data_IF_035610951723
#
_entry.id   IF_035610951723
#
_cell.length_a   1.000
_cell.length_b   1.000
_cell.length_c   1.000
_cell.angle_alpha   90.00
_cell.angle_beta   90.00
_cell.angle_gamma   90.00
#
_symmetry.space_group_name_H-M   'P 1'
#
loop_
_entity.id
_entity.type
_entity.pdbx_description
1 polymer ?
#
# COMPACT_ATOMS: atom_id res chain seq x y z
N UNK A 1 1.15 -31.97 -45.30
CA UNK A 1 -0.24 -32.56 -45.53
C UNK A 1 -1.07 -33.01 -43.81
N UNK A 2 -1.65 -31.84 -43.84
CA UNK A 2 -3.12 -32.88 -44.01
C UNK A 2 -3.54 -34.09 -42.90
N UNK A 3 -4.30 -34.55 -42.29
CA UNK A 3 -5.20 -34.03 -41.46
C UNK A 3 -5.72 -35.03 -40.37
N UNK A 4 -6.44 -34.95 -39.14
CA UNK A 4 -7.73 -35.94 -38.97
C UNK A 4 -8.02 -35.41 -37.87
N UNK A 5 -9.64 -35.18 -37.63
CA UNK A 5 -10.21 -34.59 -36.68
C UNK A 5 -10.62 -35.96 -35.72
N UNK A 6 -11.32 -35.49 -34.49
CA UNK A 6 -12.56 -36.23 -34.32
C UNK A 6 -13.18 -35.45 -33.24
N UNK A 7 -14.66 -35.05 -33.61
CA UNK A 7 -15.50 -34.39 -32.69
C UNK A 7 -15.83 -35.83 -31.77
N UNK A 8 -17.30 -35.31 -30.95
CA UNK A 8 -18.12 -35.99 -30.12
C UNK A 8 -18.59 -35.03 -29.01
N UNK A 9 -20.00 -34.43 -29.92
CA UNK A 9 -21.20 -34.86 -29.68
C UNK A 9 -21.66 -34.57 -28.51
N UNK A 10 -22.89 -33.72 -28.74
CA UNK A 10 -23.66 -33.68 -27.36
C UNK A 10 -25.06 -34.91 -27.39
N UNK A 11 -25.86 -35.03 -25.88
CA UNK A 11 -27.09 -35.12 -25.85
C UNK A 11 -27.99 -34.13 -25.02
N UNK A 12 -28.93 -34.06 -25.80
CA UNK A 12 -30.42 -33.02 -25.82
C UNK A 12 -31.22 -33.23 -24.86
N UNK A 13 -31.84 -32.13 -24.47
CA UNK A 13 -33.54 -32.05 -23.71
C UNK A 13 -33.92 -32.37 -22.88
N UNK A 14 -34.65 -31.67 -21.93
CA UNK A 14 -35.42 -32.11 -21.26
C UNK A 14 -36.91 -31.30 -20.74
N UNK A 15 -38.10 -31.02 -21.64
CA UNK A 15 -39.11 -29.41 -21.31
C UNK A 15 -39.81 -30.08 -19.89
N UNK A 16 -40.13 -29.01 -19.02
CA UNK A 16 -41.51 -28.83 -18.43
C UNK A 16 -41.48 -27.16 -18.19
N UNK A 17 -42.69 -27.07 -19.26
CA UNK A 17 -43.54 -25.68 -18.99
C UNK A 17 -44.36 -25.64 -18.23
N UNK A 18 -44.78 -24.68 -17.33
CA UNK A 18 -46.07 -24.26 -16.50
C UNK A 18 -46.33 -22.88 -16.41
N UNK A 19 -46.80 -22.66 -17.32
CA UNK A 19 -47.70 -21.02 -17.60
C UNK A 19 -48.30 -20.62 -16.22
N UNK A 20 -48.49 -19.39 -16.38
CA UNK A 20 -49.34 -18.30 -15.52
C UNK A 20 -50.96 -18.44 -15.86
N UNK A 21 -51.82 -18.76 -14.61
CA UNK A 21 -52.93 -18.23 -15.20
C UNK A 21 -53.48 -16.81 -13.84
N UNK A 22 -54.18 -15.85 -14.75
CA UNK A 22 -54.60 -14.50 -14.28
C UNK A 22 -55.72 -14.75 -14.24
N UNK A 23 -57.07 -14.28 -13.32
CA UNK A 23 -58.25 -13.86 -13.43
C UNK A 23 -58.94 -13.37 -11.96
N UNK A 24 -59.35 -12.12 -11.34
CA UNK A 24 -59.02 -11.04 -10.97
C UNK A 24 -60.82 -11.32 -10.01
N UNK A 25 -60.16 -9.93 -9.11
CA UNK A 25 -61.34 -9.33 -7.71
C UNK A 25 -61.71 -9.84 -6.58
N UNK A 26 -61.85 -8.36 -6.22
CA UNK A 26 -62.61 -7.97 -4.64
C UNK A 26 -61.77 -7.92 -3.32
N UNK A 27 -61.64 -7.01 -2.75
CA UNK A 27 -61.89 -6.20 -1.78
C UNK A 27 -61.45 -6.05 -1.08
N UNK A 28 -61.33 -5.03 -0.18
CA UNK A 28 -60.11 -4.82 1.01
C UNK A 28 -61.14 -5.60 2.26
N UNK A 29 -60.08 -5.78 3.60
CA UNK A 29 -60.64 -6.19 4.84
C UNK A 29 -59.20 -5.78 5.70
N UNK A 30 -59.26 -4.79 6.68
CA UNK A 30 -58.73 -4.82 7.59
C UNK A 30 -58.33 -5.81 8.62
N UNK A 31 -57.01 -6.00 8.67
CA UNK A 31 -56.99 -6.97 10.01
C UNK A 31 -56.55 -6.07 11.25
N UNK A 32 -56.56 -5.38 12.18
CA UNK A 32 -56.26 -5.30 13.45
C UNK A 32 -55.20 -6.59 14.05
N UNK A 33 -54.20 -6.53 14.29
CA UNK A 33 -53.41 -7.13 15.38
C UNK A 33 -53.35 -6.41 16.39
N UNK A 34 -53.72 -6.73 17.07
CA UNK A 34 -53.14 -5.89 18.78
C UNK A 34 -52.28 -6.33 19.28
N UNK A 35 -51.25 -5.63 19.79
CA UNK A 35 -50.08 -5.86 20.65
C UNK A 35 -50.36 -6.38 21.97
N UNK A 36 -49.41 -7.44 22.00
CA UNK A 36 -49.61 -7.65 23.24
C UNK A 36 -47.98 -7.93 24.00
N UNK A 37 -48.34 -6.74 25.13
CA UNK A 37 -47.40 -6.78 25.88
C UNK A 37 -46.89 -7.82 26.70
N UNK A 38 -46.16 -8.68 26.83
CA UNK A 38 -45.33 -9.36 27.58
C UNK A 38 -44.20 -8.94 28.42
N UNK A 39 -43.96 -8.49 29.53
CA UNK A 39 -43.37 -7.98 30.79
C UNK A 39 -41.94 -8.93 30.73
N UNK A 40 -40.85 -8.38 30.49
CA UNK A 40 -39.27 -8.11 30.51
C UNK A 40 -39.26 -8.45 31.96
N UNK A 41 -39.16 -9.58 32.61
CA UNK A 41 -38.36 -9.77 34.04
C UNK A 41 -36.56 -9.33 33.74
N UNK A 42 -36.79 -7.67 34.48
CA UNK A 42 -35.65 -7.23 35.32
C UNK A 42 -34.79 -8.55 36.00
N UNK A 43 -33.80 -9.46 35.60
CA UNK A 43 -32.69 -9.33 36.28
C UNK A 43 -31.72 -9.36 36.33
N UNK A 44 -31.24 -9.11 37.24
CA UNK A 44 -29.68 -8.36 37.93
C UNK A 44 -28.72 -8.67 37.01
N UNK A 45 -27.70 -8.05 36.14
CA UNK A 45 -26.44 -8.09 35.88
C UNK A 45 -25.83 -8.30 36.87
N UNK A 46 -25.23 -10.01 37.16
CA UNK A 46 -23.72 -10.17 37.73
C UNK A 46 -22.68 -9.86 37.48
N UNK A 47 -22.31 -8.30 37.68
CA UNK A 47 -21.23 -7.79 37.31
C UNK A 47 -19.89 -8.89 37.77
N UNK A 48 -19.64 -9.20 36.66
CA UNK A 48 -18.18 -10.27 36.41
C UNK A 48 -17.18 -9.49 37.20
N UNK A 49 -16.58 -9.74 38.09
CA UNK A 49 -15.74 -9.18 38.66
C UNK A 49 -14.07 -9.23 37.68
N UNK A 50 -13.51 -8.38 37.90
CA UNK A 50 -12.18 -7.59 37.87
C UNK A 50 -11.58 -9.03 37.29
N UNK A 51 -11.03 -9.59 36.37
CA UNK A 51 -9.89 -10.19 35.88
C UNK A 51 -8.65 -9.58 37.12
N UNK A 52 -7.92 -10.45 37.67
CA UNK A 52 -6.80 -10.02 37.98
C UNK A 52 -5.68 -9.16 37.22
N UNK A 53 -5.67 -7.71 37.58
CA UNK A 53 -4.75 -7.21 36.82
C UNK A 53 -3.46 -7.61 36.79
N UNK A 54 -3.05 -7.87 35.20
CA UNK A 54 -2.02 -8.25 35.42
C UNK A 54 -0.75 -6.83 35.73
N UNK A 55 -0.31 -7.02 36.06
CA UNK A 55 0.41 -5.80 36.77
C UNK A 55 1.11 -5.25 35.50
N UNK A 56 1.06 -4.00 35.16
CA UNK A 56 1.97 -3.90 34.03
C UNK A 56 2.90 -3.25 34.34
N UNK A 57 3.70 -4.29 34.44
CA UNK A 57 5.76 -3.93 34.32
C UNK A 57 5.50 -2.68 33.97
N UNK A 58 6.02 -1.80 34.11
CA UNK A 58 6.67 -0.76 33.80
C UNK A 58 7.35 -1.16 32.19
N UNK A 59 7.08 -0.33 31.07
CA UNK A 59 8.01 -0.58 29.80
C UNK A 59 9.32 -0.58 30.11
N UNK A 60 10.07 -1.40 30.22
CA UNK A 60 11.81 -1.43 30.12
C UNK A 60 12.28 -0.77 28.86
N UNK A 61 13.08 0.05 29.16
CA UNK A 61 14.40 0.74 28.12
C UNK A 61 15.22 -0.20 28.41
N UNK A 62 15.59 -1.19 27.15
CA UNK A 62 16.82 -1.33 26.44
C UNK A 62 17.54 -0.92 25.48
N UNK A 63 19.06 -0.69 26.18
CA UNK A 63 20.08 0.24 25.37
C UNK A 63 21.06 -0.30 24.62
N UNK A 64 21.11 -0.44 23.28
CA UNK A 64 21.49 -1.36 22.37
C UNK A 64 22.51 -0.36 21.85
N UNK A 65 24.02 -0.88 21.74
CA UNK A 65 25.00 0.03 21.34
C UNK A 65 26.39 -0.66 21.36
N UNK A 66 27.28 -0.70 20.56
CA UNK A 66 29.22 -0.94 20.47
C UNK A 66 29.15 -1.01 21.88
N UNK A 67 28.73 0.27 22.25
CA UNK A 67 29.22 0.86 24.11
C UNK A 67 29.06 0.13 24.83
N UNK A 68 27.37 -0.50 24.39
CA UNK A 68 26.79 -0.81 25.90
C UNK A 68 26.90 -2.07 26.45
N UNK A 69 26.36 -2.44 27.34
CA UNK A 69 25.89 -3.94 27.91
C UNK A 69 25.41 -4.46 27.25
N UNK A 70 24.59 -4.27 26.48
CA UNK A 70 23.79 -5.16 25.19
C UNK A 70 24.06 -4.35 23.80
N UNK A 71 25.12 -4.95 23.09
CA UNK A 71 25.50 -5.05 22.04
C UNK A 71 24.85 -5.08 20.71
N UNK A 72 24.32 -6.16 21.01
CA UNK A 72 23.75 -6.42 19.36
C UNK A 72 21.72 -6.47 19.65
N UNK A 73 21.42 -6.06 18.88
CA UNK A 73 19.72 -6.46 18.69
C UNK A 73 19.40 -7.75 19.03
N UNK A 74 20.02 -8.98 18.30
CA UNK A 74 19.82 -10.22 18.48
C UNK A 74 20.08 -10.64 20.08
N UNK A 75 20.21 -9.75 20.77
CA UNK A 75 20.53 -10.05 22.09
C UNK A 75 19.47 -9.20 23.01
N UNK A 76 19.34 -8.20 22.40
CA UNK A 76 18.37 -7.44 23.15
C UNK A 76 16.50 -8.15 22.39
N UNK A 77 16.72 -9.19 21.24
CA UNK A 77 15.63 -9.55 20.71
C UNK A 77 14.85 -11.08 22.20
N UNK A 78 16.28 -12.02 22.78
CA UNK A 78 16.35 -12.57 23.40
C UNK A 78 15.69 -12.37 24.83
N UNK A 79 16.23 -11.18 24.93
CA UNK A 79 15.88 -10.61 26.28
C UNK A 79 14.13 -9.87 26.70
N UNK A 80 13.81 -8.87 25.59
CA UNK A 80 12.47 -8.11 25.91
C UNK A 80 11.39 -9.15 25.81
N UNK A 81 10.46 -8.28 26.28
CA UNK A 81 9.40 -8.36 26.73
C UNK A 81 8.34 -8.10 26.24
N UNK A 82 7.06 -8.17 26.15
CA UNK A 82 5.49 -7.24 25.59
C UNK A 82 6.35 -5.98 26.69
N UNK A 83 5.40 -5.09 25.47
CA UNK A 83 5.43 -3.59 26.05
C UNK A 83 6.94 -2.78 26.11
N UNK A 84 8.11 -3.58 25.97
CA UNK A 84 9.59 -2.93 25.98
C UNK A 84 9.79 -1.85 25.14
N UNK A 85 10.95 -0.99 24.99
CA UNK A 85 11.37 -0.13 24.32
C UNK A 85 12.82 -0.10 24.20
N UNK A 86 13.01 -0.74 22.80
CA UNK A 86 14.68 -1.13 22.43
C UNK A 86 14.92 0.37 21.60
N UNK A 87 16.16 0.92 22.48
CA UNK A 87 16.96 2.35 21.75
C UNK A 87 18.01 1.81 21.27
N UNK A 88 18.66 2.17 20.19
CA UNK A 88 19.74 1.67 19.38
C UNK A 88 20.57 2.68 19.31
N UNK A 89 21.50 2.56 19.86
CA UNK A 89 22.60 4.19 19.51
C UNK A 89 23.26 3.57 17.90
N UNK A 90 24.01 5.32 17.17
CA UNK A 90 24.52 5.08 16.16
C UNK A 90 25.44 4.33 16.06
N UNK A 91 25.57 3.77 14.70
CA UNK A 91 26.74 2.53 14.45
C UNK A 91 26.39 1.30 13.43
N UNK A 92 26.92 1.25 12.99
CA UNK A 92 27.27 -0.17 11.87
C UNK A 92 27.14 -1.27 12.81
N UNK A 93 26.05 -2.19 12.56
CA UNK A 93 25.30 -3.64 12.87
C UNK A 93 25.68 -4.55 12.26
N UNK A 94 26.82 -4.93 11.91
CA UNK A 94 26.99 -6.10 10.75
C UNK A 94 26.69 -7.66 11.58
N UNK A 95 25.91 -7.71 10.32
CA UNK A 95 25.69 -9.71 10.47
C UNK A 95 24.40 -9.47 11.79
N UNK A 96 23.89 -8.63 12.62
CA UNK A 96 23.10 -8.32 13.65
C UNK A 96 21.88 -8.95 13.08
N UNK A 97 21.15 -10.13 13.20
CA UNK A 97 19.80 -10.06 12.72
C UNK A 97 19.29 -10.50 13.80
N UNK A 98 17.78 -10.85 13.80
CA UNK A 98 16.84 -10.83 14.87
C UNK A 98 15.51 -11.26 14.35
N UNK A 99 14.60 -12.57 15.21
CA UNK A 99 13.75 -12.65 15.43
C UNK A 99 12.74 -11.97 16.67
N UNK A 100 11.50 -11.18 16.58
CA UNK A 100 10.99 -10.23 17.05
C UNK A 100 9.57 -11.29 17.85
N UNK A 101 9.66 -11.23 18.28
CA UNK A 101 8.22 -12.58 18.90
C UNK A 101 7.25 -11.00 19.65
N UNK A 102 7.95 -10.23 20.75
CA UNK A 102 7.31 -9.63 21.76
C UNK A 102 6.01 -8.91 21.08
N UNK A 103 4.90 -8.56 21.72
CA UNK A 103 3.65 -7.61 21.75
C UNK A 103 4.02 -6.32 22.23
N UNK A 104 3.42 -5.13 21.42
CA UNK A 104 3.71 -3.70 22.15
C UNK A 104 5.03 -3.01 22.25
N UNK A 105 5.93 -3.75 21.29
CA UNK A 105 7.02 -3.75 21.30
C UNK A 105 7.57 -2.38 20.04
N UNK A 106 8.61 -1.58 20.90
CA UNK A 106 9.01 -0.11 20.20
C UNK A 106 10.78 -0.14 20.05
N UNK A 107 10.98 -0.68 18.49
CA UNK A 107 12.52 -0.62 18.22
C UNK A 107 13.56 0.45 17.73
N UNK A 108 14.02 1.63 18.25
CA UNK A 108 14.09 2.56 17.65
C UNK A 108 15.54 3.16 17.32
N UNK A 109 16.00 3.79 16.10
CA UNK A 109 17.15 4.36 16.34
C UNK A 109 17.37 5.84 16.86
N UNK A 110 18.44 6.07 18.04
CA UNK A 110 18.45 7.02 18.66
C UNK A 110 19.57 8.40 17.87
N UNK A 111 19.08 9.54 17.53
CA UNK A 111 20.16 10.44 16.21
C UNK A 111 20.16 9.66 14.88
N UNK A 112 21.85 9.55 14.75
CA UNK A 112 21.85 9.10 12.78
C UNK A 112 21.35 7.47 13.12
N UNK A 113 20.89 8.00 12.49
CA UNK A 113 19.99 6.13 11.45
C UNK A 113 21.04 4.63 12.15
N UNK A 114 20.83 4.20 12.84
CA UNK A 114 21.86 3.21 12.85
C UNK A 114 21.43 2.16 11.76
N UNK A 115 22.48 1.72 11.40
CA UNK A 115 22.54 0.62 10.09
C UNK A 115 23.00 -0.65 10.47
N UNK A 116 21.79 -1.61 10.04
CA UNK A 116 22.12 -3.02 10.15
C UNK A 116 22.59 -3.50 9.01
N UNK A 117 23.55 -4.01 8.87
CA UNK A 117 23.87 -4.55 7.15
C UNK A 117 24.43 -6.01 7.68
N UNK A 118 23.77 -6.60 6.50
CA UNK A 118 23.40 -7.97 6.90
C UNK A 118 24.50 -8.63 6.21
N UNK A 119 25.37 -8.61 5.65
CA UNK A 119 26.84 -9.26 4.82
C UNK A 119 26.25 -10.94 5.19
N UNK A 120 25.04 -10.88 4.21
CA UNK A 120 24.78 -12.37 3.92
C UNK A 120 24.41 -13.07 5.40
N UNK A 121 24.52 -12.61 6.38
CA UNK A 121 23.77 -13.02 7.98
C UNK A 121 22.04 -12.31 8.41
N UNK A 122 21.02 -12.86 7.71
CA UNK A 122 19.58 -13.00 8.11
C UNK A 122 19.12 -13.63 8.95
N UNK A 123 17.83 -13.77 9.82
CA UNK A 123 17.37 -14.42 10.59
C UNK A 123 16.65 -15.21 9.93
N UNK A 124 16.61 -16.65 10.42
CA UNK A 124 16.12 -17.52 9.69
C UNK A 124 16.04 -17.99 7.87
N UNK A 125 16.58 -17.35 7.30
CA UNK A 125 16.91 -17.91 5.61
C UNK A 125 15.75 -16.45 5.16
N UNK A 126 15.69 -15.53 6.21
CA UNK A 126 14.49 -14.93 5.76
C UNK A 126 14.52 -13.37 5.64
N UNK A 127 15.24 -12.56 6.53
CA UNK A 127 15.50 -11.41 6.41
C UNK A 127 16.01 -10.42 7.56
N UNK A 128 16.75 -9.76 7.66
CA UNK A 128 17.15 -8.81 8.83
C UNK A 128 16.85 -8.69 10.08
N UNK A 129 15.30 -8.94 10.34
CA UNK A 129 14.51 -9.08 11.22
C UNK A 129 13.03 -9.69 10.89
N UNK A 130 12.60 -10.72 11.58
CA UNK A 130 11.98 -11.58 11.47
C UNK A 130 10.34 -10.95 12.15
N UNK A 131 9.75 -10.58 12.08
CA UNK A 131 8.22 -9.81 13.11
C UNK A 131 7.32 -10.89 12.88
N UNK A 132 7.15 -10.85 14.07
CA UNK A 132 6.05 -12.26 14.71
C UNK A 132 4.81 -11.57 15.73
N UNK A 133 5.31 -10.23 16.33
CA UNK A 133 4.76 -9.73 17.17
C UNK A 133 3.39 -9.31 17.05
N UNK A 134 2.27 -8.92 17.74
CA UNK A 134 1.10 -8.30 17.90
C UNK A 134 1.24 -6.73 17.22
N UNK A 135 1.87 -6.47 18.00
CA UNK A 135 1.77 -4.93 17.12
C UNK A 135 3.43 -4.30 17.73
N UNK A 136 4.05 -4.17 16.30
CA UNK A 136 5.32 -3.49 16.53
C UNK A 136 6.12 -2.32 15.38
N UNK A 137 6.57 -1.49 16.75
CA UNK A 137 7.17 0.01 15.69
C UNK A 137 8.74 -0.13 15.46
N UNK A 138 8.95 0.01 14.51
CA UNK A 138 10.30 0.14 14.07
C UNK A 138 10.35 1.59 13.50
N UNK A 139 11.72 1.94 14.15
CA UNK A 139 12.02 3.69 13.61
C UNK A 139 13.34 3.90 13.62
N UNK A 140 13.60 4.90 12.94
CA UNK A 140 14.78 5.61 12.44
C UNK A 140 15.68 4.21 12.15
N UNK A 141 15.99 3.20 11.75
CA UNK A 141 16.28 2.10 11.57
C UNK A 141 16.94 2.33 9.93
N UNK A 142 18.15 1.50 9.82
CA UNK A 142 18.60 1.28 8.35
C UNK A 142 18.79 -0.27 7.83
N UNK A 143 18.26 -0.95 6.87
CA UNK A 143 18.30 -2.46 6.53
C UNK A 143 19.16 -2.69 5.29
N UNK A 144 20.26 -2.84 5.02
CA UNK A 144 21.03 -3.05 3.91
C UNK A 144 21.53 -4.72 3.43
N UNK A 145 21.00 -4.34 2.32
CA UNK A 145 22.23 -5.39 2.21
C UNK A 145 21.42 -7.09 2.11
N UNK A 146 20.46 -7.77 2.45
CA UNK A 146 19.50 -8.87 2.77
C UNK A 146 19.36 -9.67 1.44
N UNK A 147 20.05 -10.72 1.59
CA UNK A 147 20.35 -11.48 0.43
C UNK A 147 20.12 -13.32 1.18
N UNK A 148 19.39 -13.92 0.28
CA UNK A 148 18.93 -15.18 0.47
C UNK A 148 19.20 -16.34 -0.54
N UNK A 149 19.50 -17.58 -0.44
CA UNK A 149 19.38 -18.57 -1.72
C UNK A 149 18.04 -18.31 -2.68
N UNK A 150 17.52 -17.99 -2.08
CA UNK A 150 15.53 -17.99 -2.08
C UNK A 150 15.59 -17.07 -3.47
N UNK A 151 16.87 -15.89 -3.18
CA UNK A 151 16.82 -14.47 -4.25
C UNK A 151 15.45 -13.54 -3.65
N UNK A 152 14.97 -13.92 -1.73
CA UNK A 152 13.82 -12.96 -1.48
C UNK A 152 13.97 -12.72 -0.17
N UNK A 153 15.18 -12.05 0.02
CA UNK A 153 16.03 -11.66 1.41
C UNK A 153 15.53 -10.57 1.76
N UNK A 154 15.15 -10.34 2.72
CA UNK A 154 14.53 -9.10 3.33
C UNK A 154 14.98 -8.71 4.02
N UNK A 155 14.42 -6.98 4.18
CA UNK A 155 14.99 -6.11 5.24
C UNK A 155 14.69 -6.14 6.35
N UNK A 156 12.96 -6.75 6.21
CA UNK A 156 11.96 -7.01 7.33
C UNK A 156 11.01 -7.89 6.64
N UNK A 157 11.44 -9.10 7.29
CA UNK A 157 9.93 -10.10 7.19
C UNK A 157 9.19 -9.91 8.02
N UNK A 158 7.97 -9.87 7.56
CA UNK A 158 6.43 -9.51 7.98
C UNK A 158 5.67 -10.74 8.49
N UNK A 159 5.51 -11.66 9.58
CA UNK A 159 5.13 -13.26 9.03
C UNK A 159 3.66 -12.91 9.59
N UNK A 160 3.14 -11.91 10.96
CA UNK A 160 2.25 -11.87 11.59
C UNK A 160 1.82 -10.54 12.39
N UNK A 161 0.85 -9.87 12.74
CA UNK A 161 0.39 -9.35 14.06
C UNK A 161 0.57 -8.11 12.45
N UNK A 162 0.87 -6.90 13.85
CA UNK A 162 0.79 -4.97 12.70
C UNK A 162 2.30 -4.44 13.16
N UNK A 163 2.63 -4.38 11.79
CA UNK A 163 3.99 -3.25 11.80
C UNK A 163 4.13 -2.39 11.92
N UNK A 164 4.09 -0.94 12.20
CA UNK A 164 4.73 0.39 12.13
C UNK A 164 5.74 0.42 11.58
N UNK A 165 6.60 0.72 9.92
CA UNK A 165 8.10 1.28 9.62
C UNK A 165 7.64 2.64 9.71
N UNK A 166 8.65 3.68 10.60
CA UNK A 166 8.70 4.83 10.30
C UNK A 166 9.92 5.64 10.62
N UNK A 167 10.23 6.49 9.71
CA UNK A 167 11.49 7.07 8.92
C UNK A 167 12.57 6.14 8.69
N UNK A 168 12.47 4.66 8.33
CA UNK A 168 13.54 3.94 8.02
C UNK A 168 14.15 3.62 6.86
N UNK A 169 15.11 3.02 6.74
CA UNK A 169 15.96 2.92 5.06
C UNK A 169 15.84 1.79 4.72
N UNK A 170 15.44 1.20 3.66
CA UNK A 170 15.97 -0.37 3.11
C UNK A 170 16.46 -0.05 1.92
N UNK A 171 18.37 -0.52 1.39
CA UNK A 171 19.31 -0.11 0.85
C UNK A 171 19.30 -1.38 0.30
N UNK A 172 19.35 -1.71 -0.62
CA UNK A 172 19.87 -3.09 -1.71
C UNK A 172 19.74 -4.46 -0.87
N UNK A 173 18.39 -4.90 -0.53
CA UNK A 173 17.91 -5.71 -0.14
C UNK A 173 17.45 -6.45 -1.28
N UNK A 174 17.29 -7.58 -1.03
CA UNK A 174 16.13 -8.31 -2.48
C UNK A 174 15.03 -8.07 -2.75
N UNK A 175 14.37 -8.35 -1.06
CA UNK A 175 13.41 -7.32 -0.82
C UNK A 175 13.28 -6.06 0.68
N UNK A 176 12.71 -5.14 0.55
CA UNK A 176 12.62 -3.77 1.50
C UNK A 176 11.82 -4.73 2.68
N UNK A 177 10.42 -5.13 2.66
CA UNK A 177 9.88 -6.00 3.46
C UNK A 177 9.32 -6.31 2.40
N UNK A 178 9.02 -7.94 2.85
CA UNK A 178 8.12 -9.06 2.33
C UNK A 178 6.87 -9.36 4.05
N UNK A 179 5.96 -9.45 3.36
CA UNK A 179 5.03 -10.14 3.98
C UNK A 179 4.49 -11.51 3.90
N UNK A 180 4.32 -12.74 5.03
CA UNK A 180 3.49 -13.63 4.36
C UNK A 180 1.57 -13.16 3.82
N UNK A 181 0.91 -14.39 3.48
CA UNK A 181 -0.58 -14.69 3.32
C UNK A 181 -0.73 -15.02 4.45
N UNK A 182 -0.97 -13.69 5.24
CA UNK A 182 -2.23 -13.95 6.70
C UNK A 182 -2.97 -12.74 6.75
N UNK A 183 -4.32 -12.96 6.34
CA UNK A 183 -5.65 -11.86 6.15
C UNK A 183 -5.51 -10.86 7.89
N UNK A 184 -4.97 -11.22 8.78
CA UNK A 184 -4.93 -10.23 9.86
C UNK A 184 -3.43 -9.35 9.84
N UNK A 185 -2.55 -9.57 8.98
CA UNK A 185 -1.29 -8.68 8.89
C UNK A 185 -1.89 -7.01 8.67
N UNK A 186 -1.22 -6.38 9.19
CA UNK A 186 -1.32 -4.88 9.11
C UNK A 186 0.43 -4.52 8.97
N UNK A 187 0.31 -3.62 7.88
CA UNK A 187 1.89 -3.04 7.74
C UNK A 187 1.06 -1.16 7.35
N UNK A 188 1.80 -0.50 8.46
CA UNK A 188 2.09 1.12 8.31
C UNK A 188 3.59 1.47 7.56
N UNK A 189 3.37 2.09 6.75
CA UNK A 189 5.26 2.57 6.68
C UNK A 189 4.43 4.13 6.34
N UNK A 190 5.57 4.90 7.09
CA UNK A 190 5.49 6.72 7.25
C UNK A 190 6.53 7.07 6.81
N UNK A 191 7.11 7.85 6.31
CA UNK A 191 8.28 8.81 6.15
C UNK A 191 9.46 7.58 5.89
N UNK A 192 9.33 6.93 4.95
CA UNK A 192 10.33 5.38 4.39
C UNK A 192 10.89 5.65 3.65
N UNK A 193 12.22 5.19 3.21
CA UNK A 193 12.59 5.03 1.80
C UNK A 193 13.33 3.92 1.48
N UNK A 194 12.83 3.04 0.71
CA UNK A 194 12.74 2.04 -0.29
C UNK A 194 13.99 2.15 -1.76
N UNK A 195 15.16 1.76 -1.64
CA UNK A 195 16.16 2.00 -2.69
C UNK A 195 16.86 0.71 -3.51
N UNK A 196 17.38 0.87 -4.77
CA UNK A 196 18.49 -0.38 -4.88
C UNK A 196 17.52 -2.21 -4.74
N UNK A 197 16.23 -2.19 -4.35
CA UNK A 197 15.84 -3.76 -3.85
C UNK A 197 16.09 -4.51 -5.49
N UNK A 198 15.74 -5.72 -4.91
CA UNK A 198 15.72 -6.62 -5.93
C UNK A 198 17.21 -7.85 -6.40
N UNK A 199 16.89 -8.70 -7.05
CA UNK A 199 18.20 -9.51 -7.28
C UNK A 199 17.67 -9.62 -8.85
N UNK A 200 16.74 -9.35 -9.47
CA UNK A 200 17.26 -9.26 -11.10
C UNK A 200 16.47 -10.15 -11.69
N UNK A 201 15.49 -10.85 -10.64
CA UNK A 201 14.85 -12.27 -11.06
C UNK A 201 12.81 -11.72 -11.60
N UNK A 202 12.69 -10.43 -11.44
CA UNK A 202 11.75 -10.17 -11.36
C UNK A 202 10.65 -10.10 -10.62
N UNK A 203 11.14 -10.71 -9.08
CA UNK A 203 9.88 -11.18 -8.21
C UNK A 203 10.51 -10.98 -7.01
N UNK A 204 11.22 -10.48 -6.98
CA UNK A 204 11.75 -9.37 -5.88
C UNK A 204 11.41 -7.80 -5.71
N UNK A 205 11.09 -7.31 -4.36
CA UNK A 205 10.76 -5.42 -4.61
C UNK A 205 10.74 -4.96 -3.37
N UNK A 206 11.00 -3.66 -4.13
CA UNK A 206 11.07 -2.37 -2.42
C UNK A 206 10.22 -2.96 -1.41
N UNK A 207 8.73 -3.42 -1.77
CA UNK A 207 8.09 -3.93 -0.66
C UNK A 207 6.89 -5.14 -1.72
N UNK A 208 6.73 -5.76 -0.93
CA UNK A 208 6.34 -7.25 -1.31
C UNK A 208 4.61 -7.36 0.08
N UNK A 209 4.05 -7.09 -0.23
CA UNK A 209 2.31 -6.99 0.86
C UNK A 209 1.78 -8.73 -0.26
N UNK A 210 1.90 -9.54 0.69
CA UNK A 210 0.92 -11.00 0.72
C UNK A 210 -0.32 -10.28 0.49
N UNK A 211 -1.30 -11.47 0.69
CA UNK A 211 -2.86 -11.57 1.21
C UNK A 211 -3.12 -10.99 2.57
N UNK A 212 -2.95 -9.83 2.74
CA UNK A 212 -3.03 -8.94 4.19
C UNK A 212 -4.22 -8.67 4.65
N UNK A 213 -4.86 -7.83 5.88
CA UNK A 213 -5.63 -7.06 5.57
C UNK A 213 -5.26 -5.41 4.95
N UNK A 214 -4.39 -4.98 5.29
CA UNK A 214 -3.83 -3.92 5.35
C UNK A 214 -2.29 -3.36 4.92
N UNK A 215 -2.52 -2.36 4.13
CA UNK A 215 -1.26 -1.45 3.65
C UNK A 215 -1.71 -0.13 3.79
N UNK A 216 -0.77 0.74 4.35
CA UNK A 216 -1.04 1.99 4.33
C UNK A 216 0.47 2.69 4.31
N UNK A 217 0.67 3.40 3.61
CA UNK A 217 1.83 4.03 2.67
C UNK A 217 1.98 5.25 2.81
N UNK A 218 2.30 6.03 4.05
CA UNK A 218 2.34 8.21 3.62
C UNK A 218 3.76 8.78 3.61
N UNK A 219 3.60 9.43 2.75
CA UNK A 219 5.37 10.67 2.43
C UNK A 219 6.56 9.64 2.62
N UNK A 220 6.16 8.91 1.87
CA UNK A 220 7.36 7.47 1.42
C UNK A 220 8.18 7.85 0.03
N UNK A 221 9.44 7.16 -0.04
CA UNK A 221 10.11 7.20 -1.20
C UNK A 221 10.41 5.72 -1.63
N UNK A 222 10.10 5.38 -3.00
CA UNK A 222 10.17 4.57 -3.75
C UNK A 222 11.20 4.57 -4.63
N UNK A 223 12.11 4.20 -4.70
CA UNK A 223 13.41 4.53 -5.66
C UNK A 223 13.72 3.72 -6.49
N UNK A 224 14.75 3.74 -7.37
CA UNK A 224 15.35 2.97 -8.30
C UNK A 224 15.18 1.17 -7.66
N UNK A 225 14.65 0.00 -8.78
CA UNK A 225 14.92 -1.22 -8.08
C UNK A 225 15.60 -2.15 -9.59
N UNK A 226 16.22 -3.33 -9.25
CA UNK A 226 16.31 -4.16 -10.40
C UNK A 226 15.41 -5.08 -10.39
N UNK A 227 14.48 -4.68 -11.45
CA UNK A 227 13.23 -5.92 -11.78
C UNK A 227 12.52 -5.51 -10.68
N UNK A 228 11.42 -6.91 -10.74
CA UNK A 228 10.27 -6.54 -9.79
C UNK A 228 9.76 -5.07 -9.92
N UNK A 229 8.75 -4.72 -8.56
CA UNK A 229 7.77 -3.75 -8.38
C UNK A 229 8.12 -2.76 -7.09
N UNK A 230 8.48 -1.44 -7.61
CA UNK A 230 7.85 -1.07 -6.58
C UNK A 230 7.22 -0.94 -5.22
N UNK A 231 6.10 -1.14 -5.48
CA UNK A 231 5.19 -1.26 -4.32
C UNK A 231 4.08 -2.92 -4.85
N UNK A 232 4.00 -3.65 -4.59
CA UNK A 232 3.28 -5.39 -4.73
C UNK A 232 2.58 -5.05 -3.70
N UNK A 233 0.85 -5.21 -3.48
CA UNK A 233 -0.04 -5.47 -2.52
C UNK A 233 -1.11 -6.18 -3.17
N UNK A 234 -1.19 -7.55 -2.17
CA UNK A 234 -2.30 -8.59 -2.39
C UNK A 234 -3.28 -8.04 -1.00
N UNK A 235 -3.11 -6.91 -0.47
CA UNK A 235 -3.95 -6.33 0.88
C UNK A 235 -5.20 -6.53 0.51
N UNK A 236 -6.43 -6.64 1.57
CA UNK A 236 -7.18 -6.29 0.93
C UNK A 236 -7.82 -4.90 0.99
N UNK A 237 -7.12 -3.82 1.72
CA UNK A 237 -6.87 -2.44 1.67
C UNK A 237 -5.73 -2.23 1.73
N UNK A 238 -5.43 -1.30 0.44
CA UNK A 238 -3.96 -0.48 0.26
C UNK A 238 -4.26 0.95 -0.04
N UNK A 239 -3.94 1.59 0.79
CA UNK A 239 -3.12 3.90 0.59
C UNK A 239 -2.40 3.57 0.44
N UNK A 240 -2.03 4.22 -0.52
CA UNK A 240 -0.83 5.37 -0.71
C UNK A 240 -1.42 6.59 -0.78
N UNK A 241 -0.15 7.33 0.17
CA UNK A 241 -0.81 8.88 0.24
C UNK A 241 0.33 9.63 -0.03
N UNK A 242 0.44 10.76 -0.58
CA UNK A 242 1.68 11.65 -0.39
C UNK A 242 2.81 11.29 -0.75
N UNK A 243 3.23 10.09 -1.61
CA UNK A 243 4.78 9.25 -1.52
C UNK A 243 4.75 9.54 -2.78
N UNK A 244 6.51 9.63 -3.33
CA UNK A 244 7.41 9.42 -4.63
C UNK A 244 7.14 7.96 -5.02
N UNK A 245 6.83 7.42 -6.01
CA UNK A 245 7.30 5.83 -6.14
C UNK A 245 7.71 6.19 -7.62
N UNK A 246 9.41 6.54 -8.02
CA UNK A 246 9.71 6.58 -9.25
C UNK A 246 11.21 5.98 -9.38
N UNK A 247 10.83 4.99 -10.49
CA UNK A 247 11.98 3.83 -10.98
C UNK A 247 13.33 4.44 -11.20
N UNK A 248 13.05 5.49 -11.84
CA UNK A 248 14.31 6.91 -12.55
C UNK A 248 15.26 5.57 -13.24
N UNK A 249 16.06 5.54 -13.30
CA UNK A 249 17.26 4.51 -14.16
C UNK A 249 17.37 2.88 -13.79
N UNK A 250 16.20 2.55 -13.05
CA UNK A 250 16.37 1.34 -12.90
C UNK A 250 15.29 0.79 -13.66
N UNK A 251 15.15 -0.69 -13.25
CA UNK A 251 14.03 -1.66 -14.26
C UNK A 251 12.99 -2.21 -13.63
N UNK A 252 12.60 -1.60 -13.07
CA UNK A 252 11.15 -1.91 -11.90
C UNK A 252 10.56 -2.32 -12.88
N UNK A 253 9.65 -3.10 -13.15
CA UNK A 253 8.42 -3.72 -14.09
C UNK A 253 6.64 -2.22 -13.62
N UNK A 254 6.33 -2.74 -12.13
CA UNK A 254 5.32 -1.92 -12.08
C UNK A 254 6.16 -0.70 -10.90
N UNK A 255 5.70 0.63 -10.89
CA UNK A 255 6.01 1.02 -9.88
C UNK A 255 4.49 1.08 -8.64
N UNK A 256 3.22 0.60 -9.06
CA UNK A 256 2.37 -0.55 -8.05
C UNK A 256 1.51 -1.19 -8.67
N UNK A 257 1.86 -2.47 -8.33
CA UNK A 257 1.29 -4.05 -8.61
C UNK A 257 -0.17 -4.19 -7.00
N UNK A 258 -1.25 -3.95 -7.94
CA UNK A 258 -2.18 -4.28 -6.88
C UNK A 258 -2.92 -5.83 -7.61
N UNK A 259 -2.03 -6.54 -8.21
CA UNK A 259 -2.64 -8.07 -8.77
C UNK A 259 -3.76 -8.77 -8.43
N UNK A 260 -4.58 -8.58 -7.10
CA UNK A 260 -5.47 -8.99 -6.70
C UNK A 260 -6.76 -8.07 -6.67
N UNK A 261 -6.44 -6.87 -6.64
CA UNK A 261 -7.83 -5.98 -6.59
C UNK A 261 -7.82 -5.03 -5.12
N UNK A 262 -8.95 -5.33 -4.55
CA UNK A 262 -9.25 -4.72 -3.02
C UNK A 262 -9.48 -3.47 -3.06
N UNK A 263 -9.83 -2.72 -2.16
CA UNK A 263 -10.07 -1.36 -1.90
C UNK A 263 -8.50 -0.98 -1.59
N UNK A 264 -8.66 -0.04 -2.86
CA UNK A 264 -7.45 0.89 -2.81
C UNK A 264 -7.44 2.25 -3.25
N UNK A 265 -6.65 3.21 -2.25
CA UNK A 265 -6.82 4.87 -2.71
C UNK A 265 -5.11 4.81 -3.01
N UNK A 266 -4.78 5.65 -3.86
CA UNK A 266 -3.96 6.51 -4.10
C UNK A 266 -3.94 7.94 -4.61
N UNK A 267 -3.86 8.64 -3.08
CA UNK A 267 -3.45 10.27 -3.58
C UNK A 267 -2.64 10.95 -3.28
N UNK A 268 -2.53 12.16 -4.26
CA UNK A 268 -1.28 13.50 -3.97
C UNK A 268 0.06 12.67 -4.09
N UNK A 269 0.16 11.97 -4.60
CA UNK A 269 1.32 10.87 -5.52
C UNK A 269 2.39 10.97 -6.48
N UNK A 270 3.77 11.55 -6.26
CA UNK A 270 4.41 11.18 -7.82
C UNK A 270 4.08 9.86 -7.86
N UNK A 271 4.01 9.32 -9.31
CA UNK A 271 4.53 8.65 -9.61
C UNK A 271 5.08 8.39 -11.26
N UNK A 272 6.23 7.33 -11.46
CA UNK A 272 7.20 8.15 -12.33
C UNK A 272 7.67 6.42 -12.88
N UNK A 273 7.45 5.99 -14.36
CA UNK A 273 8.16 4.95 -14.98
C UNK A 273 9.46 5.30 -15.82
N UNK A 274 10.34 5.20 -15.73
CA UNK A 274 11.67 5.61 -16.78
C UNK A 274 11.60 4.60 -17.85
N UNK A 275 12.73 4.97 -18.35
CA UNK A 275 12.14 4.30 -20.27
C UNK A 275 12.89 2.59 -20.09
N UNK A 276 13.43 2.38 -18.62
CA UNK A 276 13.85 0.82 -18.42
C UNK A 276 13.07 0.19 -18.39
N UNK A 277 12.35 0.87 -17.66
CA UNK A 277 11.07 0.06 -16.89
C UNK A 277 10.95 -1.63 -18.04
N UNK A 278 10.23 -2.26 -17.11
CA UNK A 278 9.90 -4.13 -17.66
C UNK A 278 8.45 -3.79 -18.32
N UNK A 279 7.78 -3.49 -17.22
CA UNK A 279 6.06 -3.51 -18.04
C UNK A 279 5.97 -1.84 -18.12
N UNK A 280 4.44 -1.60 -19.37
CA UNK A 280 4.35 -0.62 -19.83
C UNK A 280 3.39 0.05 -18.98
N UNK A 281 2.87 -0.68 -18.10
CA UNK A 281 2.10 0.14 -16.96
C UNK A 281 2.56 0.10 -15.70
N UNK A 282 1.96 1.70 -15.42
CA UNK A 282 2.69 2.32 -13.81
C UNK A 282 1.68 1.87 -12.59
N UNK A 283 0.29 2.08 -12.91
CA UNK A 283 -0.56 1.88 -11.83
C UNK A 283 -1.06 -0.05 -12.20
N UNK A 284 -1.27 -0.85 -12.09
CA UNK A 284 -2.27 -1.72 -12.48
C UNK A 284 -2.85 -2.82 -11.16
N UNK A 285 -4.07 -2.79 -11.55
CA UNK A 285 -5.26 -3.42 -10.92
C UNK A 285 -6.00 -4.74 -11.38
N UNK A 286 -5.93 -5.62 -10.56
CA UNK A 286 -6.47 -7.02 -10.63
C UNK A 286 -5.66 -8.05 -11.74
N UNK A 287 -4.29 -7.48 -12.14
CA UNK A 287 -4.08 -8.22 -13.04
C UNK A 287 -3.74 -9.92 -12.88
N UNK A 288 -3.66 -9.97 -11.44
CA UNK A 288 -3.95 -11.69 -11.35
C UNK A 288 -5.05 -12.36 -10.44
N UNK A 289 -6.21 -11.60 -10.90
CA UNK A 289 -7.63 -12.33 -10.79
C UNK A 289 -7.76 -11.78 -8.91
N UNK A 290 -9.32 -10.95 -9.23
CA UNK A 290 -9.53 -10.36 -7.79
C UNK A 290 -10.31 -11.48 -7.19
N UNK A 291 -9.51 -11.06 -6.18
CA UNK A 291 -9.82 -12.21 -4.62
C UNK A 291 -11.05 -11.49 -3.59
N UNK A 292 -11.20 -10.09 -3.67
CA UNK A 292 -12.18 -9.69 -2.56
C UNK A 292 -13.16 -9.19 -3.25
N UNK A 293 -14.25 -9.60 -2.20
CA UNK A 293 -15.66 -9.05 -2.66
C UNK A 293 -16.32 -8.06 -2.94
N UNK A 294 -15.26 -6.94 -2.37
CA UNK A 294 -14.96 -5.69 -3.02
C UNK A 294 -13.92 -5.21 -3.23
N UNK A 295 -14.27 -4.64 -4.70
CA UNK A 295 -12.64 -4.14 -5.42
C UNK A 295 -12.87 -2.41 -6.31
N UNK A 296 -12.85 -2.02 -4.96
CA UNK A 296 -12.63 0.14 -5.57
C UNK A 296 -11.24 0.50 -5.75
N UNK A 297 -11.23 1.06 -6.66
CA UNK A 297 -9.88 1.87 -7.17
C UNK A 297 -10.21 3.28 -6.53
N UNK A 298 -9.49 3.90 -6.36
CA UNK A 298 -9.19 5.23 -6.00
C UNK A 298 -8.02 6.26 -6.37
N UNK A 299 -8.24 7.13 -7.38
CA UNK A 299 -6.99 7.42 -8.01
C UNK A 299 -7.48 8.74 -8.29
N UNK A 300 -6.58 9.95 -7.32
CA UNK A 300 -7.11 11.01 -7.42
C UNK A 300 -5.68 11.94 -6.44
N UNK A 301 -5.40 13.55 -7.90
CA UNK A 301 -4.30 13.98 -6.98
C UNK A 301 -3.21 13.48 -7.56
N UNK A 302 -2.92 12.29 -7.99
CA UNK A 302 -1.60 11.77 -8.80
C UNK A 302 -0.65 12.45 -9.70
N UNK A 303 0.29 12.76 -9.61
CA UNK A 303 1.21 13.20 -10.79
C UNK A 303 1.76 11.88 -11.62
N UNK A 304 1.02 11.47 -12.65
CA UNK A 304 1.64 10.10 -13.01
C UNK A 304 2.95 10.41 -14.42
N UNK A 305 3.83 9.94 -14.42
CA UNK A 305 4.72 10.22 -15.72
C UNK A 305 5.21 8.67 -16.25
N UNK A 306 4.81 9.38 -17.44
CA UNK A 306 5.48 7.74 -18.38
C UNK A 306 6.88 8.40 -19.23
N UNK A 307 8.05 8.29 -18.82
CA UNK A 307 9.35 8.15 -19.80
C UNK A 307 9.09 7.52 -20.82
N UNK A 308 8.57 6.47 -21.03
CA UNK A 308 8.92 5.31 -22.03
C UNK A 308 8.64 5.38 -23.48
N UNK A 309 9.33 6.27 -24.37
CA UNK A 309 9.32 6.15 -25.43
C UNK A 309 8.28 5.80 -26.35
N UNK A 310 8.01 4.46 -26.33
CA UNK A 310 7.47 3.40 -27.12
C UNK A 310 5.24 3.86 -26.58
N UNK A 311 5.27 4.60 -25.04
CA UNK A 311 4.46 4.70 -24.73
C UNK A 311 3.82 3.59 -23.66
N UNK A 312 2.62 3.35 -23.03
CA UNK A 312 2.30 2.92 -21.63
C UNK A 312 0.88 3.26 -21.31
N UNK A 313 0.21 2.80 -20.17
CA UNK A 313 -0.64 3.09 -19.24
C UNK A 313 -0.62 4.04 -17.98
N UNK A 314 -0.90 5.08 -17.69
CA UNK A 314 -0.82 5.37 -16.44
C UNK A 314 -1.61 4.72 -15.51
N UNK A 315 -2.76 4.14 -15.75
CA UNK A 315 -3.46 2.66 -14.89
C UNK A 315 -3.92 2.55 -15.77
N UNK A 316 -4.26 0.81 -15.06
CA UNK A 316 -4.59 -0.15 -15.80
C UNK A 316 -5.79 -0.82 -15.08
N UNK A 317 -7.01 -1.17 -15.23
CA UNK A 317 -7.89 -1.98 -14.43
C UNK A 317 -8.58 -2.98 -15.32
N UNK A 318 -7.73 -4.42 -14.63
CA UNK A 318 -8.59 -5.15 -15.71
C UNK A 318 -10.15 -6.11 -14.77
N UNK A 319 -10.31 -6.38 -16.40
CA UNK A 319 -12.07 -6.73 -15.56
C UNK A 319 -12.33 -8.21 -14.92
N UNK A 320 -13.32 -7.98 -14.21
CA UNK A 320 -13.21 -9.22 -13.51
C UNK A 320 -14.30 -10.12 -13.50
N UNK A 321 -14.80 -11.27 -12.99
CA UNK A 321 -15.50 -12.04 -12.94
C UNK A 321 -17.03 -11.77 -13.00
N UNK A 322 -17.68 -11.40 -13.34
CA UNK A 322 -19.32 -11.09 -13.53
C UNK A 322 -19.99 -10.93 -12.13
N UNK A 323 -19.07 -11.30 -10.99
CA UNK A 323 -19.70 -12.01 -9.71
C UNK A 323 -18.88 -10.55 -8.63
N UNK A 324 -17.81 -9.70 -9.37
CA UNK A 324 -16.86 -9.46 -8.86
C UNK A 324 -17.05 -7.93 -9.05
N UNK A 325 -17.35 -7.06 -7.69
CA UNK A 325 -17.75 -5.72 -7.89
C UNK A 325 -16.63 -5.19 -8.17
N UNK A 326 -16.53 -4.24 -9.47
CA UNK A 326 -15.30 -3.97 -10.02
C UNK A 326 -15.59 -2.38 -10.12
N UNK A 327 -15.46 -1.22 -8.91
CA UNK A 327 -15.52 -0.05 -9.50
C UNK A 327 -14.34 1.15 -9.08
N UNK A 328 -14.31 2.22 -9.81
CA UNK A 328 -13.27 2.95 -10.00
C UNK A 328 -13.73 4.57 -10.13
N UNK A 329 -12.71 5.41 -8.89
CA UNK A 329 -12.65 6.73 -9.75
C UNK A 329 -10.97 7.26 -9.58
N UNK A 330 -10.95 7.57 -11.12
CA UNK A 330 -10.01 8.52 -11.11
C UNK A 330 -10.16 9.85 -11.72
N UNK A 331 -9.59 10.72 -11.27
CA UNK A 331 -9.88 11.92 -11.36
C UNK A 331 -8.88 13.09 -10.85
N UNK A 332 -9.16 14.64 -11.34
CA UNK A 332 -7.68 15.26 -10.91
C UNK A 332 -6.25 14.82 -10.70
N UNK A 333 -6.20 14.03 -11.79
CA UNK A 333 -4.79 13.31 -12.23
C UNK A 333 -3.52 14.47 -13.18
N UNK A 334 -2.79 14.32 -12.88
CA UNK A 334 -1.98 15.38 -14.22
C UNK A 334 -1.30 14.09 -15.08
N UNK A 335 -1.59 13.53 -15.97
CA UNK A 335 -0.79 12.66 -16.91
C UNK A 335 0.05 13.82 -17.55
N UNK A 336 1.79 13.28 -17.96
CA UNK A 336 2.97 13.40 -18.03
C UNK A 336 3.15 12.52 -19.15
N UNK A 337 3.92 12.45 -20.14
CA UNK A 337 4.26 11.69 -21.59
C UNK A 337 3.10 10.98 -22.11
N UNK A 338 3.47 9.92 -23.26
CA UNK A 338 2.24 8.99 -23.81
C UNK A 338 1.74 7.59 -23.36
N UNK A 339 0.46 8.35 -23.38
CA UNK A 339 -0.17 7.00 -22.57
C UNK A 339 -1.96 6.73 -22.53
N UNK A 340 -2.36 6.06 -21.94
CA UNK A 340 -3.63 6.11 -21.78
C UNK A 340 -4.40 5.52 -20.14
N UNK A 341 -5.49 5.51 -20.27
CA UNK A 341 -6.17 5.23 -18.79
C UNK A 341 -6.71 4.04 -19.36
N UNK A 342 -6.33 2.46 -19.39
CA UNK A 342 -7.23 1.52 -19.52
C UNK A 342 -7.49 0.59 -18.45
N UNK A 343 -9.58 1.13 -18.19
CA UNK A 343 -10.23 0.66 -17.48
C UNK A 343 -11.43 -0.24 -18.05
N UNK A 344 -11.18 -1.44 -17.28
CA UNK A 344 -12.48 -2.45 -17.48
C UNK A 344 -13.51 -2.93 -16.16
N UNK A 345 -14.28 -2.05 -16.45
CA UNK A 345 -15.31 -2.13 -15.39
C UNK A 345 -15.88 -0.76 -15.24
N UNK A 346 -16.56 -0.79 -14.28
CA UNK A 346 -17.80 0.65 -13.52
C UNK A 346 -17.15 1.44 -13.34
N UNK A 347 -16.20 2.51 -14.05
CA UNK A 347 -15.60 3.62 -14.03
C UNK A 347 -15.75 5.03 -13.88
N UNK A 348 -15.54 5.80 -13.28
CA UNK A 348 -15.71 7.61 -13.39
C UNK A 348 -14.54 7.92 -13.78
N UNK A 349 -13.92 8.32 -14.70
CA UNK A 349 -12.68 9.00 -15.21
C UNK A 349 -12.70 10.73 -15.51
N UNK A 350 -12.68 11.44 -15.03
CA UNK A 350 -12.69 12.95 -15.26
C UNK A 350 -11.76 13.81 -14.50
N UNK A 351 -11.65 14.75 -15.41
CA UNK A 351 -10.80 15.96 -14.92
C UNK A 351 -9.16 15.64 -14.60
N UNK A 352 -9.03 14.60 -15.64
CA UNK A 352 -7.15 14.16 -15.43
C UNK A 352 -6.93 14.73 -16.73
N UNK A 353 -5.65 15.79 -16.29
CA UNK A 353 -5.17 16.68 -17.70
C UNK A 353 -4.12 15.89 -18.08
N UNK A 354 -3.61 16.61 -19.14
CA UNK A 354 -2.38 16.05 -19.61
C UNK A 354 -1.68 17.77 -19.42
N UNK A 355 -0.36 17.10 -19.24
CA UNK A 355 0.90 18.49 -19.05
C UNK A 355 2.08 18.21 -19.90
N UNK A 356 2.93 19.45 -20.05
CA UNK A 356 3.64 19.18 -20.89
C UNK A 356 4.88 19.72 -19.56
N UNK A 357 6.27 19.45 -20.09
CA UNK A 357 7.23 19.70 -19.51
C UNK A 357 7.49 21.46 -18.70
N UNK A 358 6.99 21.95 -19.22
CA UNK A 358 6.98 23.43 -19.35
C UNK A 358 6.04 23.91 -17.96
N UNK A 359 5.23 22.76 -17.85
CA UNK A 359 4.37 23.35 -16.81
C UNK A 359 4.53 23.09 -15.44
N UNK A 360 5.83 22.58 -15.41
CA UNK A 360 6.34 22.59 -13.86
C UNK A 360 7.73 23.16 -13.83
N UNK A 361 7.75 23.00 -12.72
CA UNK A 361 9.42 24.01 -12.14
C UNK A 361 10.74 23.12 -13.01
N UNK A 362 11.13 22.00 -12.75
CA UNK A 362 12.13 21.07 -13.10
C UNK A 362 11.97 19.38 -13.31
N UNK A 363 11.30 19.27 -14.41
CA UNK A 363 10.94 17.57 -14.02
C UNK A 363 12.03 16.63 -14.11
N UNK A 364 13.20 17.14 -14.74
CA UNK A 364 14.84 16.40 -14.56
C UNK A 364 15.43 16.52 -13.29
N UNK A 365 14.31 17.11 -12.25
CA UNK A 365 15.11 16.92 -10.81
C UNK A 365 13.75 16.71 -10.10
N UNK A 366 12.79 16.16 -11.05
CA UNK A 366 11.59 15.03 -10.67
C UNK A 366 10.54 16.00 -9.56
N UNK A 367 10.97 17.62 -9.85
CA UNK A 367 10.02 18.48 -9.40
C UNK A 367 8.67 19.28 -10.18
N UNK A 368 7.97 18.20 -9.74
CA UNK A 368 6.70 18.32 -10.73
C UNK A 368 5.54 19.43 -9.95
N UNK A 369 5.76 20.37 -9.05
CA UNK A 369 4.59 21.29 -8.72
C UNK A 369 4.66 22.14 -9.96
N UNK A 370 3.57 22.79 -10.38
CA UNK A 370 3.34 23.30 -11.22
C UNK A 370 3.79 24.90 -10.70
N UNK A 371 4.45 25.70 -12.49
CA UNK A 371 5.05 26.53 -12.24
C UNK A 371 4.34 27.90 -11.63
N UNK A 372 4.73 28.98 -11.57
CA UNK A 372 3.86 30.25 -11.42
C UNK A 372 3.04 30.53 -12.79
N UNK A 373 1.98 30.74 -12.98
CA UNK A 373 1.18 30.70 -14.37
C UNK A 373 1.25 29.95 -15.32
N UNK A 374 0.93 28.22 -14.78
CA UNK A 374 0.59 27.23 -15.26
C UNK A 374 -0.76 27.44 -15.46
N UNK A 375 -1.21 26.94 -16.61
CA UNK A 375 -2.23 26.98 -16.68
C UNK A 375 -3.36 26.30 -16.27
N UNK A 376 -2.83 24.79 -15.67
CA UNK A 376 -3.60 23.70 -14.80
C UNK A 376 -3.66 24.32 -13.14
N UNK A 377 -2.91 25.03 -12.46
CA UNK A 377 -3.08 26.24 -11.71
C UNK A 377 -4.51 26.16 -11.23
N UNK A 378 -4.66 25.65 -9.69
CA UNK A 378 -6.05 26.08 -9.53
C UNK A 378 -7.87 24.99 -10.55
N UNK A 379 -7.08 23.81 -11.17
CA UNK A 379 -8.20 24.37 -12.30
C UNK A 379 -8.38 22.22 -11.84
N UNK A 380 -8.34 21.66 -10.53
CA UNK A 380 -8.94 20.76 -10.46
C UNK A 380 -10.42 20.77 -10.40
N UNK A 381 -11.57 19.90 -11.03
CA UNK A 381 -12.21 20.13 -10.99
C UNK A 381 -13.03 19.17 -9.61
N UNK A 382 -14.47 19.63 -9.23
CA UNK A 382 -15.31 19.19 -7.95
C UNK A 382 -15.32 18.20 -7.62
N UNK A 383 -15.08 18.25 -5.98
CA UNK A 383 -15.18 17.03 -5.40
C UNK A 383 -16.91 16.86 -4.87
N UNK A 384 -17.21 15.96 -5.27
CA UNK A 384 -18.65 15.43 -5.38
C UNK A 384 -18.74 14.57 -4.08
N UNK A 385 -20.03 14.67 -3.12
CA UNK A 385 -19.73 14.22 -1.44
C UNK A 385 -19.30 13.26 -0.75
N UNK A 386 -18.73 12.56 -1.72
CA UNK A 386 -18.26 11.27 -1.21
C UNK A 386 -17.04 11.44 -1.19
N UNK A 387 -16.16 12.78 -1.98
CA UNK A 387 -14.44 13.23 -1.83
C UNK A 387 -13.59 13.75 -0.75
N UNK A 388 -14.62 14.09 0.49
CA UNK A 388 -14.04 14.89 1.86
C UNK A 388 -12.61 14.10 2.12
N UNK A 389 -12.76 12.53 2.41
CA UNK A 389 -11.18 11.86 2.75
C UNK A 389 -10.78 12.12 1.96
N UNK A 390 -10.85 12.60 0.31
CA UNK A 390 -9.64 12.19 -0.76
C UNK A 390 -9.41 13.63 -1.29
N UNK A 391 -9.56 14.83 -0.79
CA UNK A 391 -9.53 15.41 -0.95
C UNK A 391 -7.35 15.71 -0.54
N UNK A 392 -6.68 16.24 -1.07
CA UNK A 392 -5.06 16.38 -0.73
C UNK A 392 -5.07 17.42 0.62
N UNK A 393 -4.35 16.70 1.92
CA UNK A 393 -4.60 17.37 2.74
C UNK A 393 -3.30 17.85 3.24
N UNK A 394 -1.81 17.08 2.45
CA UNK A 394 -0.53 16.96 2.62
C UNK A 394 0.10 16.80 1.31
N UNK A 395 0.99 17.53 1.01
CA UNK A 395 2.24 16.86 -0.20
C UNK A 395 3.62 16.36 -0.12
N UNK A 396 3.77 15.68 -0.77
CA UNK A 396 4.96 15.15 -0.84
C UNK A 396 6.16 15.76 -0.65
N UNK A 397 7.45 15.58 0.64
CA UNK A 397 8.75 15.93 0.75
C UNK A 397 9.70 15.32 0.33
N UNK A 398 10.63 15.39 -0.24
CA UNK A 398 11.75 14.59 -0.34
C UNK A 398 12.56 14.83 0.68
N UNK A 399 13.47 14.13 1.06
CA UNK A 399 13.80 12.83 1.05
C UNK A 399 12.60 11.48 0.92
N UNK A 400 11.56 11.49 1.76
CA UNK A 400 10.84 10.84 2.79
C UNK A 400 9.92 11.73 3.69
N UNK A 401 8.78 12.12 3.08
CA UNK A 401 7.96 12.72 4.15
C UNK A 401 6.67 13.34 3.82
N UNK A 402 5.95 13.79 4.17
CA UNK A 402 4.65 15.40 3.95
C UNK A 402 4.83 16.14 4.62
N UNK A 403 4.46 17.30 3.93
CA UNK A 403 3.72 18.78 4.73
C UNK A 403 2.50 18.79 4.75
N UNK A 404 1.69 19.40 5.36
CA UNK A 404 0.29 19.56 5.39
C UNK A 404 -0.19 20.53 4.91
N UNK A 405 -0.79 20.89 4.37
CA UNK A 405 -1.18 22.03 3.82
C UNK A 405 -2.17 23.14 4.32
N UNK A 406 -2.13 22.85 5.45
CA UNK A 406 -3.04 23.70 6.57
C UNK A 406 -2.16 24.96 6.82
N UNK A 407 -2.16 25.76 5.90
CA UNK A 407 -1.12 27.10 6.27
C UNK A 407 -1.06 27.73 4.72
N UNK A 408 -1.60 26.78 3.39
CA UNK A 408 -2.49 27.59 2.25
C UNK A 408 -3.27 28.30 2.65
N UNK A 409 -3.91 28.98 2.36
CA UNK A 409 -4.79 29.80 2.73
C UNK A 409 -6.40 29.06 2.20
N UNK A 410 -7.14 28.83 2.94
CA UNK A 410 -8.31 28.25 2.61
C UNK A 410 -9.23 28.65 1.17
N UNK A 411 -8.86 29.52 0.58
CA UNK A 411 -8.91 30.08 -0.56
C UNK A 411 -8.55 29.93 -1.64
N UNK A 412 -7.66 28.95 -2.28
CA UNK A 412 -6.85 28.70 -3.25
C UNK A 412 -7.71 27.70 -3.92
N UNK A 413 -8.64 28.00 -5.03
CA UNK A 413 -8.37 26.60 -5.78
C UNK A 413 -7.58 25.18 -5.84
N UNK A 414 -8.07 24.06 -5.74
CA UNK A 414 -7.01 22.89 -5.85
C UNK A 414 -6.56 23.28 -7.47
N UNK A 415 -5.02 22.38 -7.15
CA UNK A 415 -4.47 22.16 -8.37
C UNK A 415 -4.45 20.94 -9.02
N UNK A 416 -5.19 20.28 -9.87
CA UNK A 416 -4.66 18.74 -10.24
C UNK A 416 -3.08 18.26 -10.06
N UNK A 417 -3.30 17.08 -9.42
CA UNK A 417 -1.55 16.82 -9.42
C UNK A 417 -1.37 16.30 -8.14
N UNK A 418 0.06 15.74 -7.53
CA UNK A 418 0.62 15.34 -6.23
C UNK A 418 0.36 17.13 -5.09
N UNK A 419 1.37 17.72 -5.94
CA UNK A 419 1.69 18.97 -5.78
C UNK A 419 0.24 20.41 -5.38
N UNK A 420 0.38 20.65 -4.51
CA UNK A 420 -0.77 21.64 -4.21
C UNK A 420 -0.05 23.25 -4.37
N UNK A 421 1.31 23.41 -4.01
CA UNK A 421 1.96 24.58 -3.75
C UNK A 421 2.79 24.99 -5.39
N UNK A 422 2.43 25.14 -5.67
CA UNK A 422 3.44 26.20 -6.55
C UNK A 422 4.73 26.57 -6.54
N UNK A 423 5.40 25.77 -7.53
CA UNK A 423 7.01 26.44 -7.41
C UNK A 423 7.08 27.76 -8.11
N UNK A 424 8.05 28.42 -6.94
CA UNK A 424 8.19 29.84 -7.03
C UNK A 424 9.19 29.74 -7.49
#
# INVERSE_FOLDING_TARGET
>A
MNSMNAQTTHPDRGNTLMNFLRVPGMQWLALCLTFNALLASDAPAQERAPSPDRSASAAKVIRVGPAREIRTLAKASAIARDGDIVEVDPGDYEKDNAVWTQNDLVIRGIGTRPRLVANGAVAEGKGIFVIRGGNVTIENLGFFGARVADLNGAGIRLERGRLNVVRCLFDGNENGILTSNEESIELHVLDSTFVNSGAGDGKSHNLYAGTIAIVDVRGSYFGPARGGHLLKSRAKATSVYYSRLTGEAGTSSYEMDLPNGGNFKAVGNLVQQGNQTENRALIAFGAEGYRWPINNAHIAFNTLVNDRAAGGEFVVIRSGPAEAVVSAVISNNILVGRGDIDVKGQAVVKNNVQARANDFADPSKFDYRLRLGSALAGTAGPLRSFDKEHRPASEYRHPASSVDLDGLTPVTPLSPGAFQRLAR
#
